data_IF_273886722772
#
_entry.id   IF_273886722772
#
_cell.length_a   1.000
_cell.length_b   1.000
_cell.length_c   1.000
_cell.angle_alpha   90.00
_cell.angle_beta   90.00
_cell.angle_gamma   90.00
#
_symmetry.space_group_name_H-M   'P 1'
#
loop_
_entity.id
_entity.type
_entity.pdbx_description
1 polymer ?
#
# COMPACT_ATOMS: atom_id res chain seq x y z
N UNK A 1 -8.74 -7.17 -35.94
CA UNK A 1 -8.57 -8.49 -35.34
C UNK A 1 -8.86 -8.22 -33.60
N UNK A 2 -9.89 -8.75 -33.07
CA UNK A 2 -9.68 -8.48 -31.50
C UNK A 2 -8.97 -9.71 -30.95
N UNK A 3 -7.90 -8.69 -30.26
CA UNK A 3 -7.10 -9.75 -29.23
C UNK A 3 -8.52 -10.80 -28.17
N UNK A 4 -8.76 -11.99 -28.48
CA UNK A 4 -9.32 -12.82 -27.49
C UNK A 4 -8.60 -12.91 -26.19
N UNK A 5 -8.62 -12.15 -24.84
CA UNK A 5 -7.95 -12.82 -23.98
C UNK A 5 -8.41 -13.47 -22.74
N UNK A 6 -8.52 -14.67 -22.48
CA UNK A 6 -8.31 -15.51 -21.57
C UNK A 6 -8.77 -15.07 -20.24
N UNK A 7 -9.51 -15.17 -19.19
CA UNK A 7 -9.55 -14.90 -17.74
C UNK A 7 -7.80 -14.69 -17.30
N UNK A 8 -7.55 -15.97 -17.17
CA UNK A 8 -5.82 -16.40 -16.96
C UNK A 8 -4.86 -15.40 -17.52
N UNK A 9 -5.12 -14.53 -18.64
CA UNK A 9 -4.24 -13.52 -19.68
C UNK A 9 -4.35 -12.03 -18.79
N UNK A 10 -5.60 -12.08 -18.65
CA UNK A 10 -5.98 -10.81 -17.86
C UNK A 10 -5.14 -10.91 -16.38
N UNK A 11 -5.54 -11.68 -15.41
CA UNK A 11 -4.38 -11.87 -14.12
C UNK A 11 -3.29 -12.02 -14.00
N UNK A 12 -2.56 -12.38 -15.53
CA UNK A 12 -0.87 -11.88 -15.87
C UNK A 12 -0.91 -10.74 -16.55
N UNK A 13 -1.34 -9.71 -16.91
CA UNK A 13 -0.98 -8.53 -17.64
C UNK A 13 -0.17 -7.46 -16.24
N UNK A 14 0.38 -6.81 -17.33
CA UNK A 14 1.92 -6.06 -16.66
C UNK A 14 0.97 -4.85 -15.99
N UNK A 15 -0.15 -3.92 -15.59
CA UNK A 15 -0.48 -3.40 -14.51
C UNK A 15 -1.12 -4.50 -13.32
N UNK A 16 -1.47 -5.57 -13.68
CA UNK A 16 -2.19 -6.48 -12.73
C UNK A 16 -0.70 -7.06 -11.44
N UNK A 17 -0.27 -7.18 -12.14
CA UNK A 17 0.99 -7.59 -11.77
C UNK A 17 2.27 -6.88 -11.08
N UNK A 18 1.94 -5.62 -11.01
CA UNK A 18 2.29 -4.04 -10.91
C UNK A 18 1.27 -3.74 -9.60
N UNK A 19 0.00 -3.81 -9.40
CA UNK A 19 -1.17 -3.96 -8.57
C UNK A 19 -0.70 -5.70 -7.42
N UNK A 20 -0.89 -6.17 -7.61
CA UNK A 20 -0.12 -7.29 -6.94
C UNK A 20 0.90 -6.90 -6.09
N UNK A 21 2.12 -6.70 -6.26
CA UNK A 21 3.29 -5.84 -6.11
C UNK A 21 2.76 -4.71 -5.43
N UNK A 22 2.30 -3.86 -5.17
CA UNK A 22 1.50 -3.22 -4.16
C UNK A 22 0.65 -3.11 -3.32
N UNK A 23 -0.06 -4.71 -3.25
CA UNK A 23 -0.73 -5.13 -2.28
C UNK A 23 0.06 -6.05 -1.42
N UNK A 24 1.15 -6.06 -1.67
CA UNK A 24 2.17 -7.02 -1.15
C UNK A 24 2.88 -6.21 -0.11
N UNK A 25 3.59 -5.02 -0.88
CA UNK A 25 4.35 -3.89 -0.25
C UNK A 25 3.29 -2.42 1.03
N UNK A 26 2.14 -2.79 0.67
CA UNK A 26 1.23 -2.19 1.73
C UNK A 26 0.80 -2.81 2.52
N UNK A 27 0.80 -4.56 2.72
CA UNK A 27 0.38 -5.08 3.70
C UNK A 27 2.24 -5.29 4.41
N UNK A 28 3.57 -5.44 3.94
CA UNK A 28 4.72 -5.18 4.18
C UNK A 28 5.03 -3.93 5.04
N UNK A 29 4.60 -2.60 4.87
CA UNK A 29 4.34 -1.64 5.19
C UNK A 29 3.28 -1.67 6.91
N UNK A 30 2.43 -2.47 6.50
CA UNK A 30 1.57 -2.43 8.28
C UNK A 30 2.04 -3.21 9.00
N UNK A 31 2.86 -4.30 8.19
CA UNK A 31 3.71 -5.53 9.14
C UNK A 31 4.51 -4.55 9.89
N UNK A 32 5.27 -4.04 9.21
CA UNK A 32 6.77 -3.17 9.80
C UNK A 32 6.35 -2.20 10.99
N UNK A 33 4.95 -1.60 10.42
CA UNK A 33 4.32 -0.53 11.16
C UNK A 33 3.87 -1.57 12.92
N UNK A 34 3.29 -2.30 12.74
CA UNK A 34 2.60 -2.72 13.68
C UNK A 34 3.80 -3.60 14.81
N UNK A 35 4.72 -4.70 13.98
CA UNK A 35 5.93 -5.65 14.74
C UNK A 35 7.04 -4.91 14.97
N UNK A 36 7.79 -3.91 14.20
CA UNK A 36 8.93 -2.97 14.50
C UNK A 36 8.99 -1.54 13.67
N UNK A 37 8.18 -0.69 15.13
CA UNK A 37 8.09 0.51 15.09
C UNK A 37 9.14 1.16 15.01
N UNK A 38 10.47 1.14 15.33
CA UNK A 38 11.98 1.27 15.35
C UNK A 38 12.05 1.73 14.04
N UNK A 39 11.62 0.85 12.73
CA UNK A 39 11.53 0.94 11.31
C UNK A 39 10.80 1.88 10.71
N UNK A 40 10.05 2.81 11.66
CA UNK A 40 9.18 4.10 10.66
C UNK A 40 9.73 4.17 9.11
N UNK A 41 11.01 4.85 9.13
CA UNK A 41 11.27 5.01 7.97
C UNK A 41 11.14 4.22 6.76
N UNK A 42 11.52 2.59 7.11
CA UNK A 42 11.37 1.91 6.07
C UNK A 42 9.76 1.58 5.58
N UNK A 43 9.19 1.52 6.32
CA UNK A 43 7.45 1.14 6.62
C UNK A 43 6.77 2.46 5.57
N UNK A 44 7.13 3.75 6.44
CA UNK A 44 6.78 5.19 5.45
C UNK A 44 7.54 4.82 3.80
N UNK A 45 8.90 4.36 3.42
CA UNK A 45 9.43 4.44 2.28
C UNK A 45 8.19 3.15 1.58
N UNK A 46 8.23 2.09 2.05
CA UNK A 46 7.11 0.86 1.36
C UNK A 46 5.93 1.59 1.46
N UNK A 47 4.96 2.34 2.03
CA UNK A 47 4.23 2.84 1.91
C UNK A 47 4.09 3.85 0.89
N UNK A 48 4.66 4.29 0.86
CA UNK A 48 5.10 5.08 -0.34
C UNK A 48 5.27 4.80 -1.93
N UNK A 49 6.17 3.97 -1.77
CA UNK A 49 5.97 2.82 -3.02
C UNK A 49 5.19 2.45 -3.67
N UNK A 50 4.25 1.97 -2.84
CA UNK A 50 2.94 1.47 -3.22
C UNK A 50 2.08 2.71 -3.91
N UNK A 51 2.08 3.84 -3.12
CA UNK A 51 1.41 4.62 -3.66
C UNK A 51 2.39 5.21 -5.04
N UNK A 52 3.80 5.17 -5.32
CA UNK A 52 4.31 5.69 -6.75
C UNK A 52 4.20 4.34 -7.63
N UNK A 53 3.84 2.84 -7.01
CA UNK A 53 3.50 1.91 -8.12
C UNK A 53 2.38 2.12 -8.37
N UNK A 54 1.28 2.86 -8.17
CA UNK A 54 -0.44 3.04 -8.56
C UNK A 54 -0.23 3.92 -10.07
N UNK A 55 0.31 4.64 -10.04
CA UNK A 55 0.68 5.02 -10.91
C UNK A 55 1.32 5.32 -11.96
N UNK A 56 2.67 3.97 -12.00
CA UNK A 56 3.07 3.41 -12.53
C UNK A 56 2.00 2.04 -14.04
N UNK A 57 1.20 1.71 -12.33
CA UNK A 57 0.52 0.62 -13.17
C UNK A 57 -0.54 1.24 -14.09
N UNK A 58 -1.28 2.45 -13.85
CA UNK A 58 -2.38 2.92 -14.94
C UNK A 58 -1.52 3.54 -16.31
N UNK A 59 -0.06 3.67 -15.75
CA UNK A 59 0.67 4.13 -17.08
C UNK A 59 1.03 3.12 -17.88
N UNK A 60 1.19 1.67 -17.51
CA UNK A 60 1.44 0.31 -18.33
C UNK A 60 0.62 -0.04 -18.57
N UNK A 61 -0.95 0.03 -17.98
CA UNK A 61 -2.12 -0.03 -18.91
C UNK A 61 -2.58 0.65 -20.46
N UNK A 62 -2.62 1.96 -20.32
CA UNK A 62 -2.33 2.79 -21.28
C UNK A 62 -1.18 2.81 -22.38
N UNK A 63 -0.24 2.44 -21.58
CA UNK A 63 1.12 2.12 -22.64
C UNK A 63 0.68 0.90 -23.60
N UNK A 64 0.46 -0.43 -22.67
CA UNK A 64 0.67 -1.58 -23.39
C UNK A 64 -1.42 -2.16 -23.73
N UNK A 65 -2.30 -0.94 -23.86
CA UNK A 65 -3.56 -1.57 -23.78
C UNK A 65 -4.10 -2.59 -23.82
N UNK A 66 -3.98 -2.87 -22.46
CA UNK A 66 -3.79 -3.71 -20.78
C UNK A 66 -4.95 -3.57 -20.15
N UNK A 67 -5.75 -2.15 -20.62
CA UNK A 67 -6.88 -2.07 -19.61
C UNK A 67 -8.09 -3.04 -19.24
N UNK A 68 -8.68 -3.47 -18.08
CA UNK A 68 -9.41 -4.69 -17.94
C UNK A 68 -10.37 -4.00 -16.85
N UNK A 69 -11.52 -4.61 -16.56
CA UNK A 69 -12.73 -4.06 -15.55
C UNK A 69 -12.28 -4.80 -14.29
N UNK A 70 -11.72 -6.19 -14.12
CA UNK A 70 -10.65 -6.55 -13.24
C UNK A 70 -9.34 -5.95 -12.40
N UNK A 71 -8.67 -5.38 -13.24
CA UNK A 71 -7.78 -4.41 -13.02
C UNK A 71 -7.83 -2.85 -12.53
N UNK A 72 -8.94 -2.24 -12.98
CA UNK A 72 -9.60 -0.95 -12.25
C UNK A 72 -10.41 -1.52 -11.10
N UNK A 73 -10.80 -2.59 -10.72
CA UNK A 73 -12.04 -2.90 -9.85
C UNK A 73 -10.51 -3.45 -8.31
N UNK A 74 -9.47 -4.33 -8.78
CA UNK A 74 -8.27 -4.93 -7.68
C UNK A 74 -7.81 -2.94 -7.45
N UNK A 75 -7.30 -2.52 -8.03
CA UNK A 75 -6.91 -0.67 -8.31
C UNK A 75 -7.61 0.02 -7.18
N UNK A 76 -9.25 -0.21 -7.41
CA UNK A 76 -9.82 0.63 -6.41
C UNK A 76 -9.91 -0.02 -4.87
N UNK A 77 -10.08 -1.47 -4.98
CA UNK A 77 -9.94 -2.35 -3.56
C UNK A 77 -8.76 -1.47 -2.83
N UNK A 78 -7.56 -1.88 -3.75
CA UNK A 78 -6.10 -1.66 -3.30
C UNK A 78 -6.12 -0.32 -2.32
N UNK A 79 -6.95 0.38 -2.99
CA UNK A 79 -6.93 2.62 -2.57
C UNK A 79 -7.26 2.58 -1.43
N UNK A 80 -8.68 1.31 -1.09
CA UNK A 80 -9.36 1.68 0.00
C UNK A 80 -8.83 0.53 1.03
N UNK A 81 -8.22 0.01 1.15
CA UNK A 81 -7.89 -1.10 1.58
C UNK A 81 -6.15 0.10 2.06
N UNK A 82 -5.63 0.27 1.30
CA UNK A 82 -4.48 1.07 2.08
C UNK A 82 -4.96 1.97 2.67
N UNK A 83 -5.89 2.84 2.61
CA UNK A 83 -6.53 3.92 3.05
C UNK A 83 -6.99 3.61 4.45
N UNK A 84 -7.54 2.47 4.76
CA UNK A 84 -8.26 2.29 5.78
C UNK A 84 -6.77 1.17 6.77
N UNK A 85 -6.11 1.01 6.30
CA UNK A 85 -5.31 0.40 6.97
C UNK A 85 -3.92 1.26 7.68
N UNK A 86 -3.66 2.41 6.71
CA UNK A 86 -3.16 3.79 7.59
C UNK A 86 -3.84 4.40 8.62
N UNK A 87 -5.14 4.72 8.27
CA UNK A 87 -6.02 5.54 9.09
C UNK A 87 -6.52 4.70 10.38
N UNK A 88 -6.06 3.20 10.56
CA UNK A 88 -6.57 2.32 11.93
C UNK A 88 -5.11 3.14 12.39
N UNK A 89 -3.80 2.87 11.86
CA UNK A 89 -2.75 2.97 12.43
C UNK A 89 -2.27 4.38 13.20
N UNK A 90 -2.68 5.05 12.29
CA UNK A 90 -2.49 6.67 12.63
C UNK A 90 -3.69 6.79 14.14
N UNK A 91 -5.19 6.09 13.98
CA UNK A 91 -6.03 6.16 14.73
C UNK A 91 -5.97 5.53 16.24
N UNK A 92 -4.71 4.31 15.72
CA UNK A 92 -4.20 3.44 16.96
C UNK A 92 -3.29 3.95 18.45
N UNK A 93 -2.55 5.15 16.73
CA UNK A 93 -1.48 6.29 17.63
C UNK A 93 -1.90 7.57 18.28
N UNK A 94 -2.85 8.06 17.84
CA UNK A 94 -3.91 9.39 17.84
C UNK A 94 -4.72 8.73 19.02
N UNK A 95 -5.64 7.89 19.65
CA UNK A 95 -6.39 7.28 20.45
C UNK A 95 -5.76 7.37 21.58
N UNK A 96 -4.52 6.65 21.41
CA UNK A 96 -3.80 6.53 23.06
C UNK A 96 -3.28 7.98 23.04
N UNK A 97 -3.75 9.18 22.79
CA UNK A 97 -3.66 10.35 23.34
C UNK A 97 -4.16 11.09 24.58
N UNK A 98 -5.04 10.20 24.88
CA UNK A 98 -6.71 10.39 26.13
C UNK A 98 -6.03 10.10 27.18
N UNK A 99 -5.34 9.07 27.41
CA UNK A 99 -4.93 8.59 28.71
C UNK A 99 -3.30 8.08 28.90
N UNK A 100 -2.49 9.14 29.09
CA UNK A 100 -1.44 8.78 29.50
C UNK A 100 -0.36 7.69 28.67
N UNK A 101 0.63 8.69 28.14
CA UNK A 101 1.81 8.19 27.91
C UNK A 101 1.84 7.58 26.21
N UNK A 102 1.97 8.65 25.11
CA UNK A 102 2.40 8.46 23.50
C UNK A 102 3.35 7.57 23.48
N UNK A 103 3.41 6.52 22.58
CA UNK A 103 4.24 5.57 22.65
C UNK A 103 5.22 5.99 21.21
N UNK A 104 4.76 6.64 20.36
CA UNK A 104 6.06 6.94 19.13
C UNK A 104 6.83 8.17 19.73
N UNK A 105 6.62 9.03 21.17
CA UNK A 105 7.29 10.03 21.30
C UNK A 105 8.30 9.82 22.56
N UNK A 106 8.00 8.59 22.65
CA UNK A 106 8.57 7.93 24.36
C UNK A 106 10.84 7.00 23.48
N UNK A 107 10.17 6.67 22.37
CA UNK A 107 11.07 6.28 21.65
C UNK A 107 11.94 7.21 20.92
N UNK A 108 11.46 8.26 20.02
CA UNK A 108 11.92 9.66 19.24
C UNK A 108 12.94 10.37 20.88
N UNK A 109 12.38 10.14 21.63
CA UNK A 109 12.90 11.10 23.30
C UNK A 109 14.09 10.21 23.88
N UNK A 110 14.25 8.60 23.73
CA UNK A 110 15.20 7.51 23.84
C UNK A 110 16.59 8.16 23.33
N UNK A 111 16.42 8.48 22.24
CA UNK A 111 17.32 8.92 21.29
C UNK A 111 17.94 9.99 21.73
N UNK A 112 17.75 11.10 22.06
CA UNK A 112 18.12 12.33 22.13
C UNK A 112 18.61 12.53 24.00
N UNK A 113 18.97 11.21 24.52
CA UNK A 113 19.76 11.64 25.85
C UNK A 113 21.77 10.52 25.14
#
# INVERSE_FOLDING_TARGET
MSKSYSTNDVLLFIPNLIGYSRVVASLFSFFLMIFSPDQWQLATATYLYSFAADLFDGMAARKYDQCSSFGGLLDMVTDRCSTLGLLFILYGEYGSTDHDHFGFYRLVRKNMK
#
